data_IF_555405628770
#
_entry.id   IF_555405628770
#
_cell.length_a   1.000
_cell.length_b   1.000
_cell.length_c   1.000
_cell.angle_alpha   90.00
_cell.angle_beta   90.00
_cell.angle_gamma   90.00
#
_symmetry.space_group_name_H-M   'P 1'
#
loop_
_entity.id
_entity.type
_entity.pdbx_description
1 polymer ?
#
# COMPACT_ATOMS: atom_id res chain seq x y z
N UNK A 1 -41.66 28.69 -30.06
CA UNK A 1 -40.51 28.86 -30.09
C UNK A 1 -40.34 28.56 -28.33
N UNK A 2 -39.35 27.84 -28.49
CA UNK A 2 -38.23 27.11 -27.17
C UNK A 2 -39.29 27.04 -25.48
N UNK A 3 -38.84 25.64 -25.61
CA UNK A 3 -39.15 25.16 -23.88
C UNK A 3 -38.30 26.20 -22.99
N UNK A 4 -38.62 26.14 -21.66
CA UNK A 4 -38.02 27.08 -20.75
C UNK A 4 -36.85 25.64 -20.57
N UNK A 5 -35.94 26.36 -19.44
CA UNK A 5 -34.86 25.63 -19.12
C UNK A 5 -34.75 24.54 -17.88
N UNK A 6 -34.93 23.91 -17.93
CA UNK A 6 -34.38 22.83 -16.59
C UNK A 6 -33.33 23.51 -15.59
N UNK A 7 -33.51 23.83 -14.84
CA UNK A 7 -32.52 24.45 -14.06
C UNK A 7 -31.93 23.09 -12.69
N UNK A 8 -30.85 22.76 -13.08
CA UNK A 8 -30.04 21.82 -11.88
C UNK A 8 -29.75 22.66 -11.35
N UNK A 9 -30.13 21.65 -9.53
CA UNK A 9 -30.28 22.04 -8.24
C UNK A 9 -28.77 21.87 -8.25
N UNK A 10 -27.76 23.06 -7.90
CA UNK A 10 -27.18 23.70 -7.54
C UNK A 10 -27.29 23.69 -5.48
N UNK A 11 -27.05 22.19 -5.08
CA UNK A 11 -26.94 22.45 -3.40
C UNK A 11 -25.72 22.99 -3.65
N UNK A 12 -25.23 24.48 -2.81
CA UNK A 12 -24.69 24.83 -2.64
C UNK A 12 -24.36 24.19 -1.07
N UNK A 13 -23.66 23.71 -0.65
CA UNK A 13 -23.03 23.33 0.93
C UNK A 13 -22.90 24.51 1.52
N UNK A 14 -23.91 24.73 2.44
CA UNK A 14 -23.42 26.08 2.96
C UNK A 14 -22.73 25.23 3.61
N UNK A 15 -21.54 26.64 3.51
CA UNK A 15 -20.12 27.21 4.37
C UNK A 15 -20.17 26.12 6.32
N UNK A 16 -20.13 25.45 6.63
CA UNK A 16 -20.10 25.29 8.11
C UNK A 16 -19.38 26.37 8.81
N UNK A 17 -20.04 27.13 9.51
CA UNK A 17 -19.81 28.25 10.58
C UNK A 17 -19.20 27.77 11.97
N UNK A 18 -17.55 27.58 11.98
CA UNK A 18 -17.34 27.79 13.28
C UNK A 18 -17.69 27.55 14.36
N UNK A 19 -18.41 26.22 15.07
CA UNK A 19 -18.78 26.01 16.34
C UNK A 19 -18.25 27.67 17.64
N UNK A 20 -19.90 27.51 17.86
CA UNK A 20 -19.28 28.93 18.71
C UNK A 20 -18.38 29.03 19.82
N UNK A 21 -18.57 27.56 20.53
CA UNK A 21 -17.62 27.55 21.34
C UNK A 21 -16.24 27.87 21.00
N UNK A 22 -15.66 27.67 19.80
CA UNK A 22 -14.04 27.80 19.43
C UNK A 22 -13.93 29.06 19.50
N UNK A 23 -14.87 30.49 19.42
CA UNK A 23 -14.41 31.55 19.58
C UNK A 23 -13.72 32.02 21.21
N UNK A 24 -14.21 31.16 22.13
CA UNK A 24 -13.33 31.33 23.96
C UNK A 24 -12.66 30.43 23.78
N UNK A 25 -11.65 31.18 24.58
CA UNK A 25 -10.14 30.69 25.13
C UNK A 25 -10.73 29.52 25.92
N UNK A 26 -11.48 29.05 26.59
CA UNK A 26 -11.95 28.01 27.14
C UNK A 26 -11.63 26.36 26.90
N UNK A 27 -12.71 26.71 25.28
CA UNK A 27 -12.70 25.44 24.13
C UNK A 27 -10.78 25.43 23.90
N UNK A 28 -9.91 26.08 23.71
CA UNK A 28 -8.94 25.69 23.41
C UNK A 28 -7.82 25.01 24.20
N UNK A 29 -8.22 25.88 25.65
CA UNK A 29 -7.13 25.64 26.77
C UNK A 29 -7.08 24.07 27.54
N UNK A 30 -9.20 23.99 27.24
CA UNK A 30 -9.58 22.58 27.72
C UNK A 30 -8.73 21.38 27.31
N UNK A 31 -8.93 21.74 25.50
CA UNK A 31 -8.38 20.91 24.64
C UNK A 31 -7.02 20.78 24.83
N UNK A 32 -6.10 21.72 25.11
CA UNK A 32 -4.67 21.55 25.33
C UNK A 32 -4.50 20.66 26.76
N UNK A 33 -5.60 20.97 28.16
CA UNK A 33 -5.70 20.59 28.79
C UNK A 33 -5.55 18.57 28.89
N UNK A 34 -6.45 18.35 27.78
CA UNK A 34 -6.64 17.21 27.38
C UNK A 34 -5.65 16.40 26.78
N UNK A 35 -5.05 16.65 25.96
CA UNK A 35 -3.51 16.28 24.90
C UNK A 35 -2.76 16.35 26.68
N UNK A 36 -2.33 17.32 26.93
CA UNK A 36 -1.11 16.69 28.14
C UNK A 36 -1.33 16.05 29.08
N UNK A 37 -2.79 15.90 29.45
CA UNK A 37 -3.08 14.71 30.30
C UNK A 37 -2.61 13.22 29.41
N UNK A 38 -3.18 13.23 28.69
CA UNK A 38 -2.91 12.03 27.85
C UNK A 38 -1.31 11.90 27.55
N UNK A 39 -1.00 12.78 27.07
CA UNK A 39 0.93 12.83 27.06
C UNK A 39 1.57 12.22 28.18
N UNK A 40 1.17 13.29 29.39
CA UNK A 40 1.64 12.61 30.72
C UNK A 40 1.18 10.76 31.05
N UNK A 41 0.18 10.36 30.78
CA UNK A 41 -0.56 9.44 31.29
C UNK A 41 -0.17 8.29 30.20
N UNK A 42 0.43 8.77 29.29
CA UNK A 42 1.22 7.57 28.20
C UNK A 42 2.41 6.66 28.72
N UNK A 43 2.26 5.78 29.02
CA UNK A 43 3.53 4.42 29.14
C UNK A 43 4.13 3.93 27.65
N UNK A 44 5.12 3.74 27.83
CA UNK A 44 6.25 2.91 26.60
C UNK A 44 6.19 1.80 27.12
N UNK A 45 5.64 1.07 25.65
CA UNK A 45 5.65 -0.46 25.91
C UNK A 45 7.07 -0.85 24.96
N UNK A 46 7.32 -1.16 26.84
CA UNK A 46 8.82 -1.56 26.47
C UNK A 46 8.90 -3.63 26.11
N UNK A 47 7.82 -4.18 25.38
CA UNK A 47 8.24 -5.28 24.87
C UNK A 47 8.80 -5.75 23.65
N UNK A 48 9.14 -7.02 23.09
CA UNK A 48 9.23 -7.63 21.91
C UNK A 48 8.02 -7.59 21.06
N UNK A 49 7.59 -6.64 19.68
CA UNK A 49 6.64 -6.86 19.38
C UNK A 49 6.34 -8.44 18.25
N UNK A 50 5.20 -8.71 18.88
CA UNK A 50 4.58 -10.10 18.51
C UNK A 50 4.40 -9.61 16.86
N UNK A 51 3.81 -8.88 16.43
CA UNK A 51 3.53 -7.80 15.24
C UNK A 51 3.93 -6.80 14.53
N UNK A 52 4.00 -7.16 13.47
CA UNK A 52 4.31 -5.83 13.14
C UNK A 52 3.55 -5.69 11.50
N UNK A 53 3.18 -4.27 11.48
CA UNK A 53 2.25 -3.70 10.44
C UNK A 53 2.77 -2.21 9.87
N UNK A 54 3.53 -2.43 8.81
CA UNK A 54 3.79 -1.37 8.15
C UNK A 54 2.75 -0.67 7.00
N UNK A 55 2.16 0.36 7.85
CA UNK A 55 1.47 1.33 6.23
C UNK A 55 2.44 2.36 5.60
N UNK A 56 1.90 2.27 4.35
CA UNK A 56 2.92 3.00 3.36
C UNK A 56 2.20 3.50 2.68
N UNK A 57 1.70 4.86 2.38
CA UNK A 57 1.33 6.07 1.52
C UNK A 57 2.16 6.29 0.25
N UNK A 58 2.75 5.95 -0.84
CA UNK A 58 3.10 5.84 -1.95
C UNK A 58 3.03 7.75 -2.02
N UNK A 59 3.99 8.61 -1.77
CA UNK A 59 4.37 10.06 -2.04
C UNK A 59 3.28 10.32 -1.00
N UNK A 60 3.14 9.71 0.19
CA UNK A 60 1.68 10.57 0.98
C UNK A 60 2.63 11.77 1.81
N UNK A 61 3.19 12.53 1.18
CA UNK A 61 3.62 14.04 2.21
C UNK A 61 2.68 14.93 2.80
N UNK A 62 3.18 15.32 3.97
CA UNK A 62 3.07 15.99 5.13
C UNK A 62 1.63 17.28 4.15
N UNK A 63 1.56 17.75 3.31
CA UNK A 63 1.08 18.15 2.44
C UNK A 63 -0.27 17.53 2.28
N UNK A 64 0.20 15.90 1.76
CA UNK A 64 -0.84 14.86 1.36
C UNK A 64 -1.42 14.54 2.71
N UNK A 65 -1.48 14.59 3.90
CA UNK A 65 -1.77 14.28 4.92
C UNK A 65 -2.40 14.93 5.72
N UNK A 66 -2.48 16.45 5.38
CA UNK A 66 -3.20 17.83 5.91
C UNK A 66 -4.24 17.87 4.96
N UNK A 67 -4.31 17.90 3.94
CA UNK A 67 -5.70 17.77 2.89
C UNK A 67 -6.58 16.80 2.57
N UNK A 68 -5.63 15.73 3.18
CA UNK A 68 -6.31 13.97 3.45
C UNK A 68 -7.07 14.36 4.74
N UNK A 69 -6.93 14.95 5.44
CA UNK A 69 -7.33 15.15 6.70
C UNK A 69 -8.87 15.75 6.80
N UNK A 70 -8.55 17.06 6.26
CA UNK A 70 -9.56 17.94 5.78
C UNK A 70 -10.95 17.28 4.73
N UNK A 71 -10.25 16.58 3.44
CA UNK A 71 -11.16 15.89 3.20
C UNK A 71 -11.95 14.82 3.44
N UNK A 72 -10.88 13.92 4.80
CA UNK A 72 -11.61 12.77 5.11
C UNK A 72 -12.95 13.77 6.47
N UNK A 73 -12.66 14.56 7.07
CA UNK A 73 -13.86 15.62 7.51
C UNK A 73 -14.98 15.88 6.85
N UNK A 74 -14.54 16.61 5.63
CA UNK A 74 -15.69 17.02 4.86
C UNK A 74 -16.59 16.18 4.58
N UNK A 75 -16.23 14.93 4.19
CA UNK A 75 -16.59 13.41 3.74
C UNK A 75 -17.59 12.48 4.88
N UNK A 76 -17.32 13.44 6.05
CA UNK A 76 -17.94 12.80 7.32
C UNK A 76 -19.25 14.44 7.90
N UNK A 77 -18.95 15.16 7.28
CA UNK A 77 -19.99 15.99 6.95
C UNK A 77 -19.61 17.09 8.30
N UNK A 78 -18.12 16.66 8.23
CA UNK A 78 -17.53 18.61 9.28
C UNK A 78 -17.26 18.83 8.39
N UNK A 79 -16.58 20.53 8.98
CA UNK A 79 -15.73 21.41 8.41
C UNK A 79 -14.53 20.71 7.69
N UNK A 80 -13.86 19.39 8.42
CA UNK A 80 -12.88 19.38 8.11
C UNK A 80 -11.33 19.26 8.75
N UNK A 81 -11.17 20.73 8.95
CA UNK A 81 -9.66 20.94 9.48
C UNK A 81 -9.41 20.43 10.92
N UNK A 82 -10.31 20.47 11.66
CA UNK A 82 -10.38 20.19 13.40
C UNK A 82 -10.26 17.97 13.22
N UNK A 83 -10.79 17.56 12.11
CA UNK A 83 -11.04 16.25 12.36
C UNK A 83 -9.87 15.49 12.16
N UNK A 84 -10.07 14.21 12.70
CA UNK A 84 -8.20 13.74 13.05
C UNK A 84 -7.85 12.26 12.23
N UNK A 85 -7.44 12.06 11.64
CA UNK A 85 -6.84 10.73 10.66
C UNK A 85 -6.00 10.17 11.86
N UNK A 86 -6.72 8.48 11.93
CA UNK A 86 -6.49 7.45 12.36
C UNK A 86 -4.77 6.85 12.67
N UNK A 87 -4.01 7.63 11.86
CA UNK A 87 -2.28 7.97 11.65
C UNK A 87 -1.84 8.84 12.53
N UNK A 88 -3.02 10.14 12.76
CA UNK A 88 -2.31 11.16 14.00
C UNK A 88 -2.36 10.62 15.32
N UNK A 89 -3.50 9.76 15.28
CA UNK A 89 -3.29 8.86 16.99
C UNK A 89 -2.62 8.23 17.53
N UNK A 90 -1.25 8.61 16.64
CA UNK A 90 -0.51 7.25 17.24
C UNK A 90 0.66 8.38 18.05
N UNK A 91 1.33 7.73 19.19
CA UNK A 91 2.32 8.22 19.93
C UNK A 91 3.20 8.96 19.64
N UNK A 92 3.64 8.37 18.80
CA UNK A 92 5.46 8.66 18.07
C UNK A 92 5.41 9.11 16.63
N UNK A 93 6.06 10.06 16.34
CA UNK A 93 6.34 10.89 15.19
C UNK A 93 7.60 11.50 15.25
N UNK A 94 8.21 10.66 14.01
CA UNK A 94 9.61 11.24 13.48
C UNK A 94 9.47 11.79 11.95
N UNK A 95 10.38 12.63 11.35
CA UNK A 95 10.85 12.81 10.32
C UNK A 95 11.60 11.77 9.65
N UNK A 96 11.21 11.41 8.25
CA UNK A 96 12.13 10.81 7.55
C UNK A 96 12.77 11.16 6.61
N UNK A 97 14.16 11.30 6.40
CA UNK A 97 14.81 11.71 5.29
C UNK A 97 14.90 10.65 4.31
N UNK A 98 14.22 10.95 2.90
CA UNK A 98 13.91 10.05 1.75
C UNK A 98 14.93 10.08 0.71
N UNK A 99 16.18 10.70 0.32
CA UNK A 99 17.14 10.88 -0.71
C UNK A 99 17.23 9.30 -0.96
N UNK A 100 17.85 9.51 -1.76
CA UNK A 100 18.65 7.82 -2.42
C UNK A 100 19.82 8.08 -2.52
N UNK A 101 20.94 7.44 -2.63
CA UNK A 101 22.57 7.87 -2.53
C UNK A 101 23.00 8.27 -3.79
N UNK A 102 22.24 8.42 -5.00
CA UNK A 102 22.23 8.92 -6.47
C UNK A 102 21.53 9.65 -6.43
N UNK A 103 20.16 10.27 -5.93
CA UNK A 103 19.26 11.12 -5.83
C UNK A 103 18.81 11.96 -4.68
N UNK A 104 18.93 13.44 -4.65
CA UNK A 104 17.96 14.30 -3.58
C UNK A 104 16.50 14.18 -3.31
N UNK A 105 15.87 13.82 -4.51
CA UNK A 105 14.46 13.31 -4.99
C UNK A 105 14.31 11.96 -5.20
N UNK A 106 13.82 11.26 -4.53
CA UNK A 106 14.07 9.61 -4.61
C UNK A 106 13.37 9.37 -5.58
N UNK A 107 12.96 7.92 -5.99
CA UNK A 107 11.84 7.28 -6.44
C UNK A 107 11.68 6.17 -5.63
N UNK A 108 10.18 5.17 -5.00
CA UNK A 108 10.06 4.48 -4.61
C UNK A 108 10.12 3.07 -4.22
N UNK A 109 11.08 2.75 -5.47
CA UNK A 109 12.49 1.39 -5.50
C UNK A 109 13.49 1.34 -4.38
N UNK A 110 14.05 2.79 -4.80
CA UNK A 110 15.52 3.17 -3.47
C UNK A 110 15.22 3.64 -2.45
N UNK A 111 13.38 3.76 -2.05
CA UNK A 111 12.94 4.64 -0.84
C UNK A 111 12.34 2.83 -0.43
N UNK A 112 12.35 2.21 -1.15
CA UNK A 112 11.51 0.54 -0.33
C UNK A 112 12.50 -0.20 -0.15
N UNK A 113 13.89 0.57 -0.52
CA UNK A 113 14.64 -0.81 -0.13
C UNK A 113 15.63 -0.01 1.58
N UNK A 114 15.11 1.16 1.64
CA UNK A 114 15.66 1.61 2.64
C UNK A 114 14.87 1.50 3.97
N UNK A 115 13.36 1.81 3.53
CA UNK A 115 12.66 1.40 4.65
C UNK A 115 12.09 -0.22 4.81
N UNK A 116 12.33 -1.22 3.84
CA UNK A 116 12.05 -2.83 4.12
C UNK A 116 13.13 -3.11 4.64
N UNK A 117 14.61 -3.13 3.94
CA UNK A 117 15.81 -3.51 4.16
C UNK A 117 16.48 -3.07 4.95
N UNK A 118 16.03 -1.62 5.23
CA UNK A 118 17.65 -0.93 6.08
C UNK A 118 18.52 -0.33 5.49
N UNK A 119 18.70 -0.22 4.02
CA UNK A 119 19.84 -0.32 3.38
C UNK A 119 19.31 0.96 2.32
N UNK A 120 20.08 2.07 2.44
CA UNK A 120 19.99 3.39 1.43
C UNK A 120 20.25 2.53 -0.41
N UNK A 121 19.88 3.00 -1.25
CA UNK A 121 20.28 2.32 -2.24
C UNK A 121 20.12 3.29 -3.75
N UNK A 122 20.25 2.89 -4.84
CA UNK A 122 20.43 4.29 -5.98
C UNK A 122 18.57 4.09 -6.40
N UNK A 123 18.60 4.67 -6.85
CA UNK A 123 17.11 5.04 -7.82
C UNK A 123 16.68 3.99 -8.35
N UNK A 124 15.85 3.49 -8.83
CA UNK A 124 15.17 1.88 -9.64
C UNK A 124 15.64 1.13 -9.54
N UNK A 125 16.26 1.02 -8.33
CA UNK A 125 16.70 -0.57 -8.04
C UNK A 125 15.96 -1.44 -7.07
N UNK A 126 15.89 -2.32 -6.50
CA UNK A 126 14.85 -3.15 -5.43
C UNK A 126 15.65 -3.81 -4.99
N UNK A 127 15.48 -4.23 -3.76
CA UNK A 127 16.91 -4.88 -2.70
C UNK A 127 17.97 -5.44 -2.74
N UNK A 128 18.85 -3.79 -3.55
CA UNK A 128 20.01 -4.01 -4.17
C UNK A 128 20.86 -2.87 -2.96
N UNK A 129 22.22 -3.10 -2.45
CA UNK A 129 22.93 -2.26 -2.05
C UNK A 129 23.28 -1.02 -3.15
N UNK A 130 23.32 0.40 -2.58
CA UNK A 130 24.39 1.14 -3.47
C UNK A 130 25.68 0.62 -4.54
N UNK A 131 26.09 -0.53 -4.59
CA UNK A 131 27.17 -0.43 -5.50
C UNK A 131 26.46 -1.16 -6.57
N UNK A 132 24.68 -1.48 -6.63
CA UNK A 132 24.42 -2.04 -7.93
C UNK A 132 23.55 -0.73 -8.89
N UNK A 133 24.25 -1.42 -10.48
CA UNK A 133 23.71 -0.03 -11.19
C UNK A 133 22.58 0.07 -11.79
N UNK A 134 21.97 0.73 -11.89
CA UNK A 134 20.44 0.73 -12.60
C UNK A 134 20.39 -0.20 -13.96
N UNK A 135 19.61 -1.25 -14.25
CA UNK A 135 19.80 -1.71 -15.66
C UNK A 135 20.84 -2.58 -15.96
N UNK A 136 21.82 -2.99 -15.28
CA UNK A 136 23.04 -3.42 -15.45
C UNK A 136 22.80 -5.00 -13.97
N UNK A 137 22.22 -5.86 -14.84
CA UNK A 137 21.53 -7.15 -14.23
C UNK A 137 23.30 -7.52 -13.68
N UNK A 138 23.84 -8.06 -14.09
CA UNK A 138 25.19 -8.57 -13.65
C UNK A 138 26.07 -7.43 -12.12
N UNK A 139 25.92 -6.46 -11.74
CA UNK A 139 25.93 -5.81 -10.34
C UNK A 139 24.99 -6.60 -9.61
N UNK A 140 23.66 -7.03 -9.98
CA UNK A 140 22.84 -7.03 -8.72
C UNK A 140 23.41 -8.25 -8.02
N UNK A 141 24.05 -9.18 -8.40
CA UNK A 141 24.92 -9.80 -7.82
C UNK A 141 25.67 -10.12 -6.80
N UNK A 142 25.75 -10.25 -5.29
CA UNK A 142 26.69 -10.07 -4.25
C UNK A 142 26.17 -8.54 -3.87
N UNK A 143 25.29 -8.26 -4.13
CA UNK A 143 24.90 -6.74 -3.95
C UNK A 143 22.91 -6.80 -3.28
N UNK A 144 22.69 -8.21 -2.80
CA UNK A 144 21.46 -8.24 -2.12
C UNK A 144 21.49 -7.91 -1.23
N UNK A 145 19.92 -7.20 -0.48
CA UNK A 145 19.88 -6.96 0.89
C UNK A 145 18.42 -7.24 1.30
N UNK A 146 18.73 -8.19 2.46
CA UNK A 146 17.61 -8.91 3.08
C UNK A 146 16.72 -7.49 3.60
N UNK A 147 15.09 -7.97 2.87
CA UNK A 147 14.39 -6.95 3.90
C UNK A 147 13.60 -7.48 5.16
N UNK A 148 12.92 -6.89 5.68
CA UNK A 148 12.19 -7.57 6.64
C UNK A 148 11.30 -8.31 6.98
N UNK A 149 10.63 -8.33 5.87
CA UNK A 149 9.52 -9.32 5.31
C UNK A 149 10.02 -11.10 5.34
N UNK A 150 11.54 -10.79 4.43
CA UNK A 150 12.15 -12.06 4.54
C UNK A 150 12.60 -12.27 5.98
N UNK A 151 12.97 -11.66 6.63
CA UNK A 151 13.82 -11.70 7.87
C UNK A 151 12.93 -12.16 8.60
N UNK A 152 11.38 -11.52 9.14
CA UNK A 152 10.40 -12.05 9.57
C UNK A 152 9.75 -13.32 9.56
N UNK A 153 10.02 -13.96 7.95
CA UNK A 153 9.72 -15.44 7.19
C UNK A 153 10.81 -16.33 7.98
N UNK A 154 11.93 -15.70 7.94
CA UNK A 154 12.63 -16.69 8.38
C UNK A 154 12.95 -16.64 9.56
N UNK A 155 12.51 -15.85 10.63
CA UNK A 155 12.23 -15.92 12.56
C UNK A 155 10.90 -16.83 12.70
N UNK A 156 10.62 -17.50 11.61
CA UNK A 156 8.86 -18.17 11.57
C UNK A 156 7.38 -17.37 12.13
N UNK A 157 7.59 -16.35 11.80
CA UNK A 157 6.76 -15.19 11.06
C UNK A 157 5.81 -15.58 10.03
N UNK A 158 4.62 -15.14 10.12
CA UNK A 158 4.28 -15.41 8.60
C UNK A 158 3.71 -14.23 8.39
N UNK A 159 4.05 -13.59 6.85
CA UNK A 159 4.06 -12.69 5.94
C UNK A 159 3.35 -12.51 5.12
N UNK A 160 2.94 -11.36 4.50
CA UNK A 160 1.88 -10.39 4.04
C UNK A 160 2.10 -9.24 2.95
N UNK A 161 1.50 -9.34 1.95
CA UNK A 161 1.91 -7.99 0.80
C UNK A 161 0.49 -8.17 0.85
N UNK A 162 -0.05 -6.27 1.01
CA UNK A 162 -0.86 -5.88 0.57
C UNK A 162 -0.96 -4.26 0.05
N UNK A 163 -1.61 -4.32 -1.18
CA UNK A 163 -1.02 -3.06 -2.14
C UNK A 163 -2.27 -2.83 -2.83
N UNK A 164 -2.70 -1.21 -3.10
CA UNK A 164 -3.57 -1.00 -4.19
C UNK A 164 -2.88 -1.28 -5.84
N UNK A 165 -1.57 -1.52 -5.84
CA UNK A 165 -0.88 -1.48 -6.56
C UNK A 165 -1.06 -2.82 -7.65
N UNK A 166 -0.22 -3.08 -9.23
CA UNK A 166 0.28 -4.33 -8.88
C UNK A 166 1.05 -4.57 -7.73
N UNK A 167 0.87 -6.36 -7.36
CA UNK A 167 2.27 -6.48 -6.04
C UNK A 167 3.71 -6.75 -6.68
N UNK A 168 4.09 -6.54 -8.00
CA UNK A 168 5.27 -6.30 -8.55
C UNK A 168 5.64 -4.80 -8.81
N UNK A 169 5.10 -4.22 -7.98
CA UNK A 169 5.44 -2.74 -8.10
C UNK A 169 6.74 -2.29 -7.28
N UNK A 170 7.07 -1.05 -7.23
CA UNK A 170 8.28 -0.91 -6.60
C UNK A 170 8.49 -1.03 -5.43
N UNK A 171 7.36 -0.69 -4.42
CA UNK A 171 7.25 -0.55 -2.45
C UNK A 171 6.89 -2.03 -2.35
N UNK A 172 6.04 -2.91 -2.86
CA UNK A 172 5.43 -4.03 -2.31
C UNK A 172 7.35 -5.16 -3.34
N UNK A 173 7.61 -5.05 -4.32
CA UNK A 173 8.56 -5.52 -4.53
C UNK A 173 9.95 -5.57 -4.13
N UNK A 174 10.25 -4.65 -3.55
CA UNK A 174 11.30 -4.31 -2.16
C UNK A 174 11.71 -5.19 -1.11
N UNK A 175 10.31 -5.76 -0.79
CA UNK A 175 9.60 -6.87 0.12
C UNK A 175 10.38 -7.84 0.15
N UNK A 176 10.74 -8.71 -1.24
CA UNK A 176 10.84 -9.61 -1.97
C UNK A 176 12.17 -9.67 -3.12
N UNK A 177 12.08 -9.10 -3.95
CA UNK A 177 12.83 -8.99 -4.80
C UNK A 177 14.29 -8.38 -4.64
N UNK A 178 14.89 -9.06 -5.51
CA UNK A 178 16.42 -8.30 -5.65
C UNK A 178 16.65 -8.04 -7.26
N UNK A 179 16.36 -6.68 -7.56
CA UNK A 179 16.02 -6.36 -9.00
C UNK A 179 17.37 -5.07 -9.64
N UNK A 180 18.11 -4.79 -10.11
CA UNK A 180 18.53 -3.58 -10.69
C UNK A 180 17.69 -2.89 -11.32
N UNK A 181 16.55 -3.56 -11.63
CA UNK A 181 15.00 -2.23 -12.45
C UNK A 181 14.24 -2.55 -11.63
N UNK A 182 13.47 -2.03 -11.31
CA UNK A 182 12.03 -1.88 -10.80
C UNK A 182 11.30 -1.73 -12.18
N UNK A 183 11.79 -2.01 -13.08
CA UNK A 183 10.68 -1.98 -14.28
C UNK A 183 10.41 -3.86 -15.49
N UNK A 184 11.53 -4.47 -14.65
CA UNK A 184 11.46 -5.91 -14.82
C UNK A 184 9.84 -6.55 -14.33
N UNK A 185 9.49 -6.65 -14.26
CA UNK A 185 7.41 -6.75 -13.78
C UNK A 185 7.11 -8.01 -13.98
N UNK A 186 7.71 -8.30 -15.46
CA UNK A 186 8.13 -9.82 -16.18
C UNK A 186 9.15 -9.97 -17.18
N UNK A 187 9.77 -11.53 -17.05
CA UNK A 187 10.35 -11.66 -18.49
C UNK A 187 10.11 -11.08 -19.52
N UNK A 188 8.94 -10.54 -19.75
CA UNK A 188 8.43 -9.48 -21.31
C UNK A 188 9.21 -8.13 -21.42
N UNK A 189 9.26 -7.50 -19.82
CA UNK A 189 9.98 -6.08 -19.98
C UNK A 189 11.57 -6.19 -19.71
N UNK A 190 12.17 -7.33 -19.80
CA UNK A 190 13.59 -7.48 -19.99
C UNK A 190 14.35 -7.56 -20.62
N UNK A 191 15.41 -6.57 -20.75
CA UNK A 191 16.61 -6.74 -22.09
C UNK A 191 16.98 -8.02 -22.03
N UNK A 192 17.20 -9.01 -23.51
CA UNK A 192 18.06 -10.20 -23.24
C UNK A 192 18.99 -10.23 -22.91
N UNK A 193 19.65 -9.03 -22.73
CA UNK A 193 20.91 -9.49 -21.86
C UNK A 193 20.88 -9.13 -20.67
N UNK A 194 19.77 -9.02 -20.03
CA UNK A 194 19.57 -9.38 -18.60
C UNK A 194 19.04 -10.82 -18.55
N UNK A 195 17.88 -11.08 -19.07
CA UNK A 195 17.67 -12.89 -19.25
C UNK A 195 18.90 -14.09 -19.31
N UNK A 196 20.27 -12.70 -20.17
CA UNK A 196 21.11 -14.12 -20.22
C UNK A 196 21.77 -13.90 -19.13
N UNK A 197 22.00 -12.89 -18.71
CA UNK A 197 22.84 -12.96 -17.14
C UNK A 197 22.28 -13.33 -15.90
N UNK A 198 21.14 -14.02 -16.12
CA UNK A 198 20.68 -14.55 -15.69
C UNK A 198 19.83 -14.03 -14.28
N UNK A 199 19.54 -12.99 -14.38
CA UNK A 199 17.92 -12.06 -13.75
C UNK A 199 17.08 -12.45 -13.73
N UNK A 200 16.13 -12.40 -12.89
CA UNK A 200 14.83 -12.93 -12.94
C UNK A 200 13.82 -11.68 -12.69
N UNK A 201 12.67 -11.55 -13.21
CA UNK A 201 11.58 -10.48 -13.29
C UNK A 201 11.01 -10.68 -12.07
N UNK A 202 10.49 -9.92 -11.84
CA UNK A 202 9.87 -9.51 -9.96
C UNK A 202 8.96 -10.18 -9.67
N UNK A 203 7.90 -10.49 -10.97
CA UNK A 203 6.86 -11.52 -10.64
C UNK A 203 7.29 -12.93 -10.39
N UNK A 204 8.69 -13.58 -11.13
CA UNK A 204 9.39 -14.74 -10.66
C UNK A 204 9.52 -14.86 -9.34
N UNK A 205 10.01 -13.55 -8.91
CA UNK A 205 11.04 -13.82 -7.39
C UNK A 205 9.94 -13.04 -6.25
N UNK A 206 8.78 -12.81 -6.81
CA UNK A 206 7.55 -12.92 -5.81
C UNK A 206 7.13 -14.24 -5.29
N UNK A 207 7.22 -15.28 -6.56
CA UNK A 207 6.83 -16.61 -5.80
C UNK A 207 8.38 -17.50 -5.37
N UNK A 208 9.23 -17.09 -6.00
CA UNK A 208 10.61 -18.08 -6.04
C UNK A 208 11.49 -17.41 -4.48
N UNK A 209 11.50 -16.23 -3.88
CA UNK A 209 12.66 -16.01 -3.22
C UNK A 209 11.87 -16.10 -1.74
N UNK A 210 10.78 -15.58 -1.43
CA UNK A 210 10.50 -15.84 -0.23
C UNK A 210 8.86 -16.30 -0.16
N UNK A 211 8.66 -16.95 0.85
CA UNK A 211 7.57 -18.08 0.72
C UNK A 211 6.72 -16.94 1.92
N UNK A 212 5.46 -16.38 1.03
CA UNK A 212 5.21 -15.26 1.53
C UNK A 212 3.42 -15.78 1.50
N UNK A 213 3.01 -15.91 2.77
CA UNK A 213 1.41 -16.27 3.38
C UNK A 213 0.45 -15.33 2.24
N UNK A 214 0.64 -14.11 2.35
CA UNK A 214 -0.56 -13.26 1.86
C UNK A 214 -0.35 -12.50 0.96
N UNK A 215 -0.95 -12.25 0.05
CA UNK A 215 -0.60 -11.16 -1.18
C UNK A 215 -1.70 -11.16 -1.87
N UNK A 216 -1.67 -9.95 -1.85
CA UNK A 216 -3.28 -9.31 -1.68
C UNK A 216 -2.99 -8.05 -3.04
N UNK A 217 -3.40 -7.63 -3.75
CA UNK A 217 -3.36 -6.23 -5.02
C UNK A 217 -3.58 -6.82 -6.76
N UNK A 218 -3.04 -5.69 -7.13
CA UNK A 218 -3.26 -5.96 -8.43
C UNK A 218 -2.29 -7.11 -9.23
N UNK A 219 -2.16 -6.89 -10.66
CA UNK A 219 -0.71 -7.49 -11.08
C UNK A 219 -0.88 -8.83 -12.08
N UNK A 220 -2.13 -9.48 -12.29
CA UNK A 220 -2.61 -10.60 -13.11
C UNK A 220 -1.75 -10.77 -14.09
N UNK A 221 -1.26 -9.83 -15.03
CA UNK A 221 -0.98 -10.11 -16.65
C UNK A 221 0.41 -10.52 -16.84
N UNK A 222 1.44 -10.74 -15.52
CA UNK A 222 2.92 -10.58 -15.09
C UNK A 222 3.09 -11.81 -14.56
N UNK A 223 1.83 -13.04 -14.60
CA UNK A 223 1.77 -14.18 -13.82
C UNK A 223 1.65 -14.87 -14.93
N UNK A 224 1.05 -14.61 -15.68
CA UNK A 224 0.14 -15.88 -17.09
C UNK A 224 0.88 -15.55 -18.05
N UNK A 225 1.04 -16.88 -19.06
CA UNK A 225 1.73 -16.89 -20.11
C UNK A 225 1.31 -16.40 -21.25
N UNK A 226 2.12 -15.63 -22.56
CA UNK A 226 1.40 -14.65 -23.26
C UNK A 226 0.21 -15.04 -24.08
N UNK A 227 -0.75 -13.73 -24.16
CA UNK A 227 -2.26 -14.27 -24.38
C UNK A 227 -2.84 -15.42 -23.70
N UNK A 228 -2.65 -15.27 -22.64
CA UNK A 228 -3.65 -15.80 -21.53
C UNK A 228 -4.57 -14.89 -21.39
N UNK A 229 -6.00 -15.32 -21.79
CA UNK A 229 -7.07 -14.46 -21.11
C UNK A 229 -7.33 -13.69 -20.18
N UNK A 230 -7.31 -12.12 -19.48
CA UNK A 230 -8.06 -12.51 -18.08
C UNK A 230 -9.15 -12.43 -18.02
N UNK A 231 -9.14 -13.18 -16.41
CA UNK A 231 -10.44 -13.43 -15.58
C UNK A 231 -11.26 -12.48 -16.31
N UNK A 232 -11.16 -11.61 -15.68
CA UNK A 232 -12.01 -9.78 -15.72
C UNK A 232 -12.66 -9.19 -17.25
N UNK A 233 -11.57 -9.28 -17.86
CA UNK A 233 -11.81 -8.26 -19.14
C UNK A 233 -11.27 -9.66 -20.54
N UNK A 234 -11.35 -10.69 -20.44
CA UNK A 234 -11.33 -11.64 -21.44
C UNK A 234 -11.00 -11.29 -22.87
N UNK A 235 -12.16 -10.45 -23.36
CA UNK A 235 -12.47 -9.73 -24.93
C UNK A 235 -11.26 -8.68 -25.17
N UNK A 236 -10.34 -8.39 -24.05
CA UNK A 236 -9.27 -7.00 -24.18
C UNK A 236 -7.76 -7.90 -24.13
N UNK A 237 -7.26 -7.92 -25.29
CA UNK A 237 -6.11 -8.50 -25.27
C UNK A 237 -5.08 -7.85 -24.73
N UNK A 238 -5.29 -6.61 -24.70
CA UNK A 238 -4.42 -5.77 -24.07
C UNK A 238 -4.29 -6.06 -22.53
N UNK A 239 -4.99 -6.83 -21.78
CA UNK A 239 -4.86 -7.00 -19.96
C UNK A 239 -4.85 -8.88 -20.04
N UNK A 240 -4.18 -9.71 -21.29
CA UNK A 240 -3.69 -10.69 -21.41
C UNK A 240 -2.50 -10.95 -20.72
N UNK A 241 -2.00 -12.22 -20.47
CA UNK A 241 -0.42 -12.38 -20.03
C UNK A 241 -0.01 -12.07 -20.97
N UNK A 242 1.50 -11.40 -20.41
CA UNK A 242 2.75 -11.17 -20.89
C UNK A 242 3.39 -12.01 -20.67
N UNK A 243 3.87 -13.07 -20.32
CA UNK A 243 5.01 -13.48 -20.39
C UNK A 243 5.09 -14.61 -21.34
N UNK A 244 6.53 -14.49 -21.73
CA UNK A 244 7.07 -15.04 -22.94
C UNK A 244 8.19 -16.21 -23.04
N UNK A 245 8.29 -16.83 -21.43
CA UNK A 245 8.74 -17.94 -21.06
C UNK A 245 7.74 -19.12 -20.98
N UNK A 246 6.30 -19.07 -21.06
CA UNK A 246 5.27 -19.63 -20.83
C UNK A 246 4.79 -20.28 -19.73
N UNK A 247 5.44 -19.41 -18.35
CA UNK A 247 5.17 -20.12 -17.25
C UNK A 247 3.77 -19.52 -16.71
N UNK A 248 3.60 -20.14 -15.75
CA UNK A 248 1.90 -19.95 -15.27
C UNK A 248 2.82 -19.74 -13.66
N UNK A 249 3.04 -18.73 -13.11
CA UNK A 249 3.69 -18.34 -11.57
C UNK A 249 2.79 -18.25 -10.96
N UNK A 250 0.78 -18.30 -10.78
CA UNK A 250 -0.17 -18.48 -9.97
C UNK A 250 0.26 -20.31 -9.97
N UNK A 251 -0.05 -20.75 -10.60
CA UNK A 251 0.00 -22.55 -10.97
C UNK A 251 1.18 -23.19 -10.32
N UNK A 252 2.51 -22.74 -10.41
CA UNK A 252 3.69 -22.43 -9.57
C UNK A 252 3.48 -22.45 -7.95
N UNK A 253 3.02 -20.94 -7.77
CA UNK A 253 2.97 -20.62 -6.39
C UNK A 253 1.93 -22.10 -5.81
N UNK A 254 0.56 -22.40 -6.30
CA UNK A 254 0.05 -23.06 -6.20
C UNK A 254 0.03 -24.36 -5.40
N UNK A 255 0.66 -24.84 -6.31
CA UNK A 255 1.13 -26.59 -6.24
C UNK A 255 2.56 -26.47 -5.41
N UNK A 256 3.12 -25.41 -5.19
CA UNK A 256 4.41 -25.11 -4.15
C UNK A 256 3.88 -25.22 -2.94
N UNK A 257 2.85 -24.64 -2.32
CA UNK A 257 1.95 -24.09 -1.51
C UNK A 257 0.95 -25.05 -1.10
N UNK A 258 0.63 -26.16 -2.29
CA UNK A 258 -0.28 -27.05 -1.94
C UNK A 258 -0.41 -28.18 -0.77
N UNK A 259 0.97 -28.64 -0.25
CA UNK A 259 1.57 -29.75 0.42
C UNK A 259 2.20 -29.35 1.32
N UNK A 260 1.52 -28.33 1.99
CA UNK A 260 2.01 -28.14 3.66
C UNK A 260 1.43 -28.74 4.92
N UNK A 261 1.61 -30.35 5.24
CA UNK A 261 1.10 -30.89 6.08
C UNK A 261 0.38 -30.66 7.42
N UNK A 262 0.61 -29.23 7.84
CA UNK A 262 -0.21 -28.58 9.14
C UNK A 262 -1.67 -27.73 8.48
N UNK A 263 -1.61 -27.48 7.65
CA UNK A 263 -2.79 -26.49 6.90
C UNK A 263 -3.53 -27.27 5.56
N UNK A 264 -5.12 -27.04 5.78
CA UNK A 264 -5.59 -27.14 4.06
C UNK A 264 -4.94 -25.56 3.20
N UNK A 265 -4.65 -26.37 2.05
CA UNK A 265 -4.31 -25.24 1.03
C UNK A 265 -4.00 -23.62 0.97
N UNK A 266 -3.23 -23.59 -0.46
CA UNK A 266 -3.06 -22.29 -1.02
C UNK A 266 -4.39 -21.96 -1.77
N UNK A 267 -4.35 -20.96 -1.60
CA UNK A 267 -5.62 -20.41 -2.65
C UNK A 267 -5.39 -19.66 -3.21
N UNK A 268 -5.67 -19.38 -4.72
CA UNK A 268 -5.86 -18.40 -5.54
C UNK A 268 -7.47 -17.60 -5.81
N UNK A 269 -7.11 -15.99 -5.56
CA UNK A 269 -9.00 -15.58 -6.27
C UNK A 269 -8.24 -14.14 -6.56
N UNK A 270 -9.32 -13.74 -6.99
CA UNK A 270 -9.09 -12.42 -8.81
C UNK A 270 -9.90 -11.65 -8.43
N UNK A 271 -11.38 -11.95 -7.82
CA UNK A 271 -12.29 -10.95 -7.38
C UNK A 271 -12.78 -11.23 -6.19
N UNK A 272 -13.70 -9.97 -5.34
CA UNK A 272 -13.89 -9.49 -4.46
C UNK A 272 -14.84 -10.91 -3.93
N UNK A 273 -15.66 -11.34 -4.58
CA UNK A 273 -16.36 -12.48 -4.42
C UNK A 273 -15.94 -13.21 -3.72
N UNK A 274 -14.55 -13.90 -4.92
CA UNK A 274 -13.74 -15.01 -4.30
C UNK A 274 -12.93 -14.62 -3.23
N UNK A 275 -12.41 -13.25 -2.65
CA UNK A 275 -11.92 -13.40 -1.62
C UNK A 275 -12.72 -13.17 0.14
N UNK A 276 -13.90 -12.86 -0.53
CA UNK A 276 -15.26 -13.01 0.66
C UNK A 276 -15.50 -14.38 1.04
N UNK A 277 -15.19 -15.39 0.07
CA UNK A 277 -15.68 -16.60 0.00
C UNK A 277 -14.81 -17.42 0.56
N UNK A 278 -13.24 -16.73 0.55
CA UNK A 278 -11.95 -17.59 1.66
C UNK A 278 -11.97 -17.42 3.21
N UNK A 279 -12.26 -18.71 3.85
CA UNK A 279 -13.04 -18.60 5.06
C UNK A 279 -11.20 -18.88 5.50
N UNK A 280 -11.12 -17.72 6.83
CA UNK A 280 -9.97 -17.18 7.57
C UNK A 280 -8.87 -18.63 8.07
N UNK A 281 -9.62 -19.55 8.47
CA UNK A 281 -8.87 -20.83 9.47
C UNK A 281 -8.31 -22.06 8.10
N UNK A 282 -8.97 -21.89 6.89
CA UNK A 282 -9.01 -23.07 5.80
C UNK A 282 -8.04 -22.80 4.95
N UNK A 283 -7.47 -21.51 4.91
CA UNK A 283 -6.26 -21.68 3.93
C UNK A 283 -4.46 -21.21 4.95
N UNK A 284 -3.78 -21.37 4.49
CA UNK A 284 -2.42 -21.42 5.10
C UNK A 284 -2.02 -20.00 4.42
N UNK A 285 -1.98 -19.89 3.13
CA UNK A 285 -1.56 -18.96 1.85
C UNK A 285 -2.67 -18.47 0.81
N UNK A 286 -2.64 -17.10 0.63
CA UNK A 286 -3.66 -17.00 -0.29
C UNK A 286 -2.88 -15.62 -1.07
N UNK A 287 -2.83 -15.86 -2.28
CA UNK A 287 -3.03 -14.44 -3.70
C UNK A 287 -4.06 -14.28 -4.01
N UNK A 288 -4.27 -13.16 -3.78
CA UNK A 288 -5.34 -12.30 -4.73
C UNK A 288 -4.86 -11.22 -5.06
N UNK A 289 -4.95 -11.79 -6.60
CA UNK A 289 -4.85 -10.44 -8.04
C UNK A 289 -6.31 -9.77 -8.52
N UNK A 290 -6.28 -8.41 -8.30
CA UNK A 290 -7.55 -8.51 -8.65
C UNK A 290 -7.88 -7.20 -9.62
N UNK A 291 -6.37 -6.93 -10.35
CA UNK A 291 -6.62 -6.28 -11.74
C UNK A 291 -5.26 -7.26 -12.39
N UNK A 292 -5.55 -7.06 -14.00
CA UNK A 292 -4.09 -7.10 -14.84
C UNK A 292 -3.06 -6.72 -14.40
N UNK A 293 -3.30 -4.84 -13.94
CA UNK A 293 -2.15 -4.10 -13.32
C UNK A 293 -2.21 -3.58 -12.05
N UNK A 294 -2.61 -2.49 -12.06
CA UNK A 294 -2.67 -1.59 -10.76
C UNK A 294 -4.12 -1.59 -10.04
N UNK A 295 -4.60 -1.79 -9.42
CA UNK A 295 -6.21 -2.00 -8.73
C UNK A 295 -6.83 -0.46 -9.27
N UNK A 296 -8.28 -0.47 -9.64
CA UNK A 296 -8.38 0.53 -10.22
C UNK A 296 -8.66 1.48 -8.60
N UNK A 297 -8.20 2.86 -8.89
CA UNK A 297 -8.52 4.54 -7.33
C UNK A 297 -10.10 4.16 -6.74
N UNK A 298 -9.90 3.99 -5.73
CA UNK A 298 -11.32 4.11 -4.85
C UNK A 298 -12.24 4.93 -5.81
N UNK A 299 -11.90 5.75 -5.83
CA UNK A 299 -13.10 7.00 -6.70
C UNK A 299 -13.76 6.00 -7.60
N UNK A 300 -13.08 5.22 -8.96
CA UNK A 300 -13.50 4.11 -9.84
C UNK A 300 -13.47 2.67 -9.99
N UNK A 301 -13.76 1.89 -8.35
CA UNK A 301 -13.43 0.71 -7.71
C UNK A 301 -14.77 0.23 -8.10
N UNK A 302 -15.03 -1.07 -8.88
CA UNK A 302 -15.88 -1.43 -9.05
C UNK A 302 -16.20 -2.10 -7.36
N UNK A 303 -17.05 -2.01 -6.48
CA UNK A 303 -17.60 -2.64 -4.87
C UNK A 303 -17.47 -3.55 -5.28
N UNK A 304 -18.37 -4.79 -6.45
CA UNK A 304 -18.79 -5.93 -6.20
C UNK A 304 -17.68 -6.60 -7.06
N UNK A 305 -16.79 -6.12 -8.09
CA UNK A 305 -15.31 -6.75 -8.08
C UNK A 305 -14.39 -6.76 -7.72
N UNK A 306 -13.99 -5.50 -6.54
CA UNK A 306 -12.62 -4.98 -6.63
C UNK A 306 -12.49 -5.02 -4.97
N UNK A 307 -12.16 -5.58 -3.80
CA UNK A 307 -11.38 -5.58 -2.55
C UNK A 307 -11.45 -4.35 -2.34
N UNK A 308 -11.99 -3.55 -1.71
CA UNK A 308 -11.21 -2.03 -0.76
C UNK A 308 -9.59 -2.39 -0.63
N UNK A 309 -8.70 -1.59 -0.30
CA UNK A 309 -7.31 -1.54 0.85
C UNK A 309 -7.92 -2.08 2.10
N UNK A 310 -8.99 -1.79 2.39
CA UNK A 310 -9.68 -2.01 4.27
C UNK A 310 -9.80 -3.41 4.06
N UNK A 311 -10.86 -3.74 3.07
CA UNK A 311 -10.76 -5.81 3.16
C UNK A 311 -10.12 -6.18 2.76
N UNK A 312 -9.07 -5.98 1.85
CA UNK A 312 -7.42 -6.24 1.80
C UNK A 312 -6.68 -6.97 3.30
N UNK A 313 -6.33 -5.70 3.80
CA UNK A 313 -5.93 -5.47 4.88
C UNK A 313 -6.34 -6.06 6.44
N UNK A 314 -7.89 -6.41 6.71
CA UNK A 314 -8.67 -6.94 7.05
C UNK A 314 -8.52 -8.46 7.18
N UNK A 315 -8.71 -9.36 5.64
CA UNK A 315 -8.36 -10.31 5.29
C UNK A 315 -7.35 -10.81 5.70
N UNK A 316 -5.76 -10.05 5.45
CA UNK A 316 -4.62 -10.13 5.52
C UNK A 316 -3.96 -10.55 7.13
N UNK A 317 -5.16 -9.44 8.12
CA UNK A 317 -4.35 -10.19 9.30
C UNK A 317 -4.83 -11.06 9.72
N UNK A 318 -6.76 -11.22 9.35
CA UNK A 318 -7.15 -12.51 10.01
C UNK A 318 -6.18 -14.09 9.46
N UNK A 319 -5.88 -13.66 8.30
CA UNK A 319 -4.98 -15.07 8.13
C UNK A 319 -3.90 -15.27 8.60
N UNK A 320 -3.37 -14.15 8.89
CA UNK A 320 -1.42 -14.03 9.44
C UNK A 320 -1.75 -13.93 10.68
N UNK A 321 -2.57 -13.53 11.58
CA UNK A 321 -2.98 -13.52 13.26
C UNK A 321 -2.75 -15.14 13.92
N UNK A 322 -3.13 -15.75 12.53
CA UNK A 322 -3.08 -17.12 13.23
C UNK A 322 -1.65 -17.88 13.64
N UNK A 323 -0.58 -17.44 12.99
CA UNK A 323 0.34 -17.97 13.62
C UNK A 323 0.85 -17.19 15.04
N UNK A 324 1.17 -18.35 16.01
CA UNK A 324 1.10 -17.94 17.25
C UNK A 324 2.88 -17.57 17.44
N UNK A 325 3.82 -16.97 16.21
CA UNK A 325 4.71 -16.29 16.26
C UNK A 325 4.79 -15.01 16.16
N UNK A 326 3.70 -14.40 15.34
CA UNK A 326 3.35 -13.53 14.85
C UNK A 326 3.23 -13.56 13.59
N UNK A 327 3.17 -12.10 13.06
CA UNK A 327 3.20 -11.86 11.38
C UNK A 327 4.26 -10.59 11.15
N UNK A 328 4.46 -10.29 10.41
CA UNK A 328 4.89 -8.61 9.34
C UNK A 328 3.49 -9.07 8.12
N UNK A 329 3.34 -7.54 8.04
CA UNK A 329 2.39 -7.16 7.46
C UNK A 329 3.15 -5.76 6.13
N UNK A 330 2.99 -5.76 5.48
CA UNK A 330 3.10 -4.90 4.28
C UNK A 330 1.65 -4.23 3.76
N UNK A 331 1.32 -3.01 4.01
CA UNK A 331 -0.01 -2.66 3.87
C UNK A 331 0.45 -0.96 2.94
N UNK A 332 -0.07 -0.87 1.51
CA UNK A 332 0.34 -0.05 0.56
C UNK A 332 -1.00 0.86 0.09
N UNK A 333 -0.86 1.60 -0.36
CA UNK A 333 -1.63 2.28 -0.93
C UNK A 333 -1.02 3.57 -2.01
N UNK A 334 -1.28 3.60 -3.28
CA UNK A 334 -0.84 4.17 -4.37
C UNK A 334 -1.22 5.58 -4.48
N UNK A 335 -1.16 6.59 -3.40
CA UNK A 335 -1.52 8.12 -3.74
C UNK A 335 -0.85 8.78 -4.61
N UNK A 336 0.59 8.31 -4.95
CA UNK A 336 1.42 8.41 -5.86
C UNK A 336 0.89 9.24 -7.21
N UNK A 337 0.31 7.84 -7.90
CA UNK A 337 -0.10 7.95 -8.89
C UNK A 337 -1.27 9.39 -9.50
N UNK A 338 -2.28 9.34 -8.43
CA UNK A 338 -3.27 10.25 -8.16
C UNK A 338 -2.67 11.72 -8.16
N UNK A 339 -1.15 12.07 -7.53
CA UNK A 339 -0.42 13.36 -7.62
C UNK A 339 0.40 13.06 -8.87
N UNK A 340 1.10 12.35 -9.21
CA UNK A 340 1.89 12.35 -10.88
C UNK A 340 0.69 13.14 -12.00
N UNK A 341 -0.73 12.30 -12.04
CA UNK A 341 -1.92 12.72 -12.57
C UNK A 341 -2.25 14.48 -12.35
N UNK A 342 -1.61 15.48 -11.82
CA UNK A 342 -2.39 16.28 -11.19
C UNK A 342 -3.54 16.06 -10.69
N UNK A 343 -4.51 14.70 -9.78
CA UNK A 343 -5.69 14.86 -9.65
C UNK A 343 -5.47 14.95 -8.10
N UNK A 344 -5.71 15.99 -7.51
CA UNK A 344 -5.69 15.75 -6.06
C UNK A 344 -6.98 14.58 -5.51
N UNK A 345 -8.01 14.99 -6.34
CA UNK A 345 -9.23 14.35 -5.68
C UNK A 345 -8.97 12.66 -5.56
N UNK A 346 -8.39 12.54 -6.08
CA UNK A 346 -7.74 10.79 -6.45
C UNK A 346 -7.18 10.71 -5.48
N UNK A 347 -5.57 11.24 -5.50
CA UNK A 347 -4.85 10.99 -4.04
C UNK A 347 -5.03 11.14 -2.92
N UNK A 348 -5.93 12.29 -2.76
CA UNK A 348 -6.37 12.79 -1.16
C UNK A 348 -7.84 11.40 -0.81
N UNK A 349 -8.02 10.79 -1.64
CA UNK A 349 -9.26 10.01 -1.37
C UNK A 349 -8.49 8.24 -1.43
N UNK A 350 -7.35 7.81 -1.90
CA UNK A 350 -6.40 6.77 -1.94
C UNK A 350 -5.58 7.25 -0.40
N UNK A 351 -5.90 8.11 0.32
CA UNK A 351 -5.26 8.93 1.45
C UNK A 351 -5.88 8.22 2.55
N UNK A 352 -7.11 8.81 2.22
CA UNK A 352 -8.41 8.63 3.01
C UNK A 352 -8.31 6.90 3.01
N UNK A 353 -8.61 5.96 2.20
CA UNK A 353 -8.75 4.76 1.89
C UNK A 353 -7.39 4.22 2.93
N UNK A 354 -6.17 4.88 3.16
CA UNK A 354 -5.13 3.86 3.59
C UNK A 354 -5.17 4.12 5.01
N UNK A 355 -5.59 5.46 5.64
CA UNK A 355 -6.43 5.71 6.60
C UNK A 355 -6.95 5.26 7.54
N UNK A 356 -8.53 4.47 6.77
CA UNK A 356 -9.35 3.66 7.23
C UNK A 356 -8.57 2.25 7.34
N UNK A 357 -7.69 1.59 6.52
CA UNK A 357 -6.70 0.43 6.77
C UNK A 357 -6.14 0.56 8.14
N UNK A 358 -5.48 1.40 8.24
CA UNK A 358 -4.73 1.53 9.52
C UNK A 358 -5.63 1.85 10.57
N UNK A 359 -7.04 2.62 10.61
CA UNK A 359 -7.70 2.54 11.85
C UNK A 359 -8.20 1.04 11.82
N UNK A 360 -8.95 0.02 11.00
CA UNK A 360 -9.29 -1.47 10.34
C UNK A 360 -8.03 -2.05 11.34
N UNK A 361 -6.60 -2.01 11.06
CA UNK A 361 -5.98 -2.83 11.50
C UNK A 361 -5.77 -2.74 13.08
N UNK A 362 -5.82 -1.52 13.34
CA UNK A 362 -6.28 -1.23 14.87
C UNK A 362 -7.36 -2.07 15.79
N UNK A 363 -8.15 -1.76 15.21
CA UNK A 363 -9.55 -2.67 15.89
C UNK A 363 -8.81 -3.90 15.86
N UNK A 364 -8.28 -4.67 14.73
CA UNK A 364 -7.94 -6.08 15.02
C UNK A 364 -6.66 -6.70 15.71
N UNK A 365 -6.14 -5.67 15.72
CA UNK A 365 -4.68 -6.06 16.94
C UNK A 365 -4.48 -5.18 18.16
N UNK A 366 -3.89 -5.63 18.95
CA UNK A 366 -3.25 -5.12 20.21
C UNK A 366 -2.07 -4.13 20.11
N UNK A 367 -1.74 -2.95 20.21
CA UNK A 367 -1.05 -1.80 20.33
C UNK A 367 0.13 -2.58 21.55
N UNK A 368 -0.14 -3.14 22.35
CA UNK A 368 0.86 -4.19 23.44
C UNK A 368 1.59 -5.10 22.63
N UNK A 369 1.10 -5.92 22.00
CA UNK A 369 1.72 -6.57 20.75
C UNK A 369 2.32 -6.54 19.08
N UNK A 370 1.60 -5.27 19.07
CA UNK A 370 1.70 -5.14 17.88
C UNK A 370 2.39 -3.83 17.61
N UNK A 371 3.49 -3.35 16.68
CA UNK A 371 4.24 -2.95 16.28
C UNK A 371 3.64 -1.86 14.60
N UNK A 372 2.78 -0.78 15.15
CA UNK A 372 2.24 -0.46 13.73
C UNK A 372 2.78 1.01 13.17
N UNK A 373 3.59 1.15 12.22
CA UNK A 373 4.34 2.50 11.33
C UNK A 373 3.44 2.28 10.34
N UNK A 374 3.17 3.87 10.59
CA UNK A 374 2.73 4.77 8.91
C UNK A 374 3.53 5.55 8.65
N UNK A 375 4.09 5.69 7.35
CA UNK A 375 4.97 6.44 6.25
C UNK A 375 4.72 6.70 4.86
N UNK A 376 5.43 7.49 4.67
CA UNK A 376 5.63 7.70 3.14
C UNK A 376 7.35 7.09 2.99
N UNK A 377 7.24 7.00 1.57
CA UNK A 377 8.14 6.59 1.30
C UNK A 377 8.91 8.15 0.57
N UNK A 378 8.37 9.00 0.02
CA UNK A 378 8.57 10.53 -0.31
C UNK A 378 7.52 10.83 -0.77
N UNK A 379 7.31 12.58 -0.67
CA UNK A 379 6.63 13.12 -1.02
C UNK A 379 6.43 13.95 -2.24
N UNK A 380 5.30 15.12 -2.81
CA UNK A 380 4.84 15.03 -3.92
C UNK A 380 5.44 16.58 -3.62
N UNK A 381 5.46 17.44 -4.79
CA UNK A 381 5.52 19.10 -4.84
C UNK A 381 4.16 19.54 -4.28
N UNK A 382 2.94 18.96 -4.10
CA UNK A 382 1.47 19.34 -4.21
C UNK A 382 1.50 20.12 -2.65
N UNK A 383 0.69 21.43 -3.36
CA UNK A 383 0.57 22.47 -2.29
C UNK A 383 -0.62 22.74 -2.32
N UNK A 384 -1.73 22.90 -1.04
CA UNK A 384 -2.59 23.91 -0.94
C UNK A 384 -2.81 24.51 -0.07
N UNK A 385 -3.34 25.84 -0.67
CA UNK A 385 -2.78 27.26 0.05
C UNK A 385 -4.22 28.64 -0.25
N UNK A 386 -4.13 29.57 -0.13
CA UNK A 386 -4.44 30.91 -0.91
C UNK A 386 -5.83 31.62 -0.01
N UNK A 387 -5.56 30.77 1.69
CA UNK A 387 -6.52 31.90 2.55
C UNK A 387 -7.94 31.53 2.40
N UNK A 388 -8.01 30.14 1.96
CA UNK A 388 -9.32 29.91 1.93
C UNK A 388 -10.23 29.48 3.54
N UNK A 389 -11.28 29.90 3.24
CA UNK A 389 -12.16 29.90 4.64
C UNK A 389 -12.58 28.06 5.40
N UNK A 390 -12.41 28.60 6.48
CA UNK A 390 -12.73 27.24 6.94
C UNK A 390 -14.29 26.55 6.88
N UNK A 391 -14.37 24.97 6.22
CA UNK A 391 -15.10 24.09 6.09
C UNK A 391 -15.30 24.73 4.50
N UNK A 392 -14.64 25.33 3.65
CA UNK A 392 -14.37 25.27 2.30
C UNK A 392 -13.84 24.18 1.73
N UNK A 393 -14.62 23.30 0.95
CA UNK A 393 -14.07 22.32 0.32
C UNK A 393 -12.73 22.38 -0.10
N UNK A 394 -11.66 21.31 -0.22
CA UNK A 394 -10.45 20.66 0.04
C UNK A 394 -10.21 21.67 -1.29
N UNK A 395 -11.00 21.15 -2.29
CA UNK A 395 -10.51 21.31 -4.04
C UNK A 395 -10.93 22.59 -4.83
N UNK A 396 -11.21 24.03 -3.70
CA UNK A 396 -12.27 24.78 -4.11
C UNK A 396 -13.66 25.22 -4.10
#
# INVERSE_FOLDING_TARGET
GAPEGAQCPHTSLALLSPPDAEKTPEYWNDGARRTLESALAFQSVARRAKNIILFMGDGMGLPTVSAARIYKGQLAGGSGEESVLAMETFPHVALAKTYTIDRQVPDSAGTGTAYLCGVKSNAKTLGLSGAAVYGKCRTAFGNEVDSILHRARLAGKSVGIVTTTRVQHASPGAAYAHSASRSWYADSNMPKEALRDGCKDIAYQLVHNTDINVILGGGRMYMTPKRTPDPEYPEDPAQSGTRKDGLNLIAEWLSANQLCSRWQGARYVWDKKGLDEVEDDSVSHLMGLFEPKDMKYELNRNASTDPSIVEMTEKAIRILSRNPNGFFLFVEDEIDHGHHSGRAKQALMEAVMLDRAVARAGELTSPSDTLTVVTADHSHVFTFGGNTLRGTSIFG
#
